data_IF_566528044810
#
_entry.id   IF_566528044810
#
_cell.length_a   1.000
_cell.length_b   1.000
_cell.length_c   1.000
_cell.angle_alpha   90.00
_cell.angle_beta   90.00
_cell.angle_gamma   90.00
#
_symmetry.space_group_name_H-M   'P 1'
#
loop_
_entity.id
_entity.type
_entity.pdbx_description
1 polymer ?
#
# COMPACT_ATOMS: atom_id res chain seq x y z
N UNK A 1 19.79 9.21 -19.81
CA UNK A 1 18.29 9.57 -19.18
C UNK A 1 17.34 8.49 -19.65
N UNK A 2 17.35 7.24 -19.05
CA UNK A 2 16.50 6.65 -19.24
C UNK A 2 14.59 7.41 -19.73
N UNK A 3 13.88 7.68 -20.79
CA UNK A 3 12.77 8.71 -20.47
C UNK A 3 11.75 7.44 -20.20
N UNK A 4 11.11 7.99 -18.98
CA UNK A 4 9.63 7.30 -18.39
C UNK A 4 9.25 7.18 -19.65
N UNK A 5 8.76 5.95 -20.42
CA UNK A 5 8.13 5.81 -22.00
C UNK A 5 6.31 5.97 -21.60
N UNK A 6 6.14 5.83 -22.50
CA UNK A 6 4.45 5.89 -22.38
C UNK A 6 4.39 4.06 -21.62
N UNK A 7 3.88 3.99 -20.69
CA UNK A 7 3.30 2.53 -20.52
C UNK A 7 2.07 2.25 -20.98
N UNK A 8 2.34 0.74 -21.71
CA UNK A 8 1.41 0.36 -22.47
C UNK A 8 1.69 -1.34 -21.89
N UNK A 9 0.69 -1.94 -21.70
CA UNK A 9 0.57 -3.48 -21.55
C UNK A 9 -0.71 -4.00 -22.26
N UNK A 10 -0.85 -5.53 -22.16
CA UNK A 10 -2.05 -5.98 -22.32
C UNK A 10 -2.64 -6.09 -21.11
N UNK A 11 -4.41 -6.20 -21.55
CA UNK A 11 -5.47 -6.49 -20.64
C UNK A 11 -5.57 -7.58 -20.72
N UNK A 12 -4.99 -8.34 -19.62
CA UNK A 12 -5.41 -9.99 -20.24
C UNK A 12 -6.70 -10.56 -19.18
N UNK A 13 -6.91 -11.83 -19.92
CA UNK A 13 -8.20 -12.18 -19.74
C UNK A 13 -7.56 -13.49 -18.50
N UNK A 14 -8.34 -13.67 -17.73
CA UNK A 14 -8.02 -15.67 -16.87
C UNK A 14 -6.92 -16.25 -17.53
N UNK A 15 -7.51 -16.81 -18.72
CA UNK A 15 -6.22 -17.70 -19.43
C UNK A 15 -5.50 -17.19 -19.87
N UNK A 16 -5.42 -16.10 -20.21
CA UNK A 16 -3.89 -15.37 -20.43
C UNK A 16 -3.19 -15.45 -18.84
N UNK A 17 -3.80 -15.07 -18.25
CA UNK A 17 -2.97 -15.24 -16.97
C UNK A 17 -1.99 -16.43 -16.45
N UNK A 18 -2.95 -17.43 -16.49
CA UNK A 18 -2.26 -18.93 -16.48
C UNK A 18 -1.38 -19.43 -17.82
N UNK A 19 -1.04 -18.82 -18.45
CA UNK A 19 0.03 -18.70 -19.54
C UNK A 19 1.11 -18.07 -19.78
N UNK A 20 0.74 -16.87 -18.49
CA UNK A 20 1.99 -15.85 -18.82
C UNK A 20 3.41 -16.52 -18.25
N UNK A 21 4.11 -15.97 -19.15
CA UNK A 21 6.10 -16.94 -19.18
C UNK A 21 5.94 -16.00 -17.97
N UNK A 22 5.93 -14.90 -17.77
CA UNK A 22 7.01 -14.04 -16.62
C UNK A 22 6.49 -14.85 -15.11
N UNK A 23 5.12 -15.13 -15.18
CA UNK A 23 4.46 -15.48 -13.55
C UNK A 23 5.17 -17.40 -13.72
N UNK A 24 5.05 -17.76 -15.21
CA UNK A 24 5.58 -19.16 -14.71
C UNK A 24 7.24 -19.25 -14.45
N UNK A 25 7.43 -18.76 -15.02
CA UNK A 25 9.33 -18.16 -14.82
C UNK A 25 9.71 -17.77 -13.28
N UNK A 26 8.74 -17.31 -12.64
CA UNK A 26 9.15 -17.27 -11.35
C UNK A 26 8.51 -18.08 -10.60
N UNK A 27 7.86 -19.35 -10.85
CA UNK A 27 7.24 -20.18 -10.47
C UNK A 27 5.72 -19.90 -9.79
N UNK A 28 5.25 -19.03 -10.16
CA UNK A 28 3.88 -18.34 -9.39
C UNK A 28 2.79 -19.33 -9.60
N UNK A 29 2.84 -20.39 -10.14
CA UNK A 29 1.72 -21.53 -10.21
C UNK A 29 2.24 -22.85 -9.89
N UNK A 30 3.64 -23.17 -9.35
CA UNK A 30 4.01 -24.32 -8.60
C UNK A 30 3.79 -24.60 -7.58
N UNK A 31 2.12 -24.86 -7.40
CA UNK A 31 1.57 -25.30 -6.33
C UNK A 31 0.54 -26.33 -6.57
N UNK A 32 0.48 -27.77 -5.75
CA UNK A 32 -0.06 -28.49 -5.51
C UNK A 32 -2.01 -28.67 -7.08
N UNK A 33 -2.36 -27.27 -6.81
CA UNK A 33 -3.53 -26.98 -7.40
C UNK A 33 -3.28 -26.19 -9.22
N UNK A 34 -1.99 -26.20 -9.07
CA UNK A 34 -1.57 -25.24 -10.26
C UNK A 34 -2.07 -23.73 -10.46
N UNK A 35 -2.56 -22.91 -8.98
CA UNK A 35 -3.21 -21.80 -8.78
C UNK A 35 -2.33 -21.24 -7.92
N UNK A 36 -2.81 -19.56 -7.75
CA UNK A 36 -1.58 -19.13 -6.91
C UNK A 36 -2.09 -19.30 -5.35
N UNK A 37 -1.14 -19.00 -4.77
CA UNK A 37 -1.13 -19.56 -2.92
C UNK A 37 -0.45 -18.52 -2.31
N UNK A 38 0.83 -18.06 -2.57
CA UNK A 38 1.60 -16.99 -1.90
C UNK A 38 1.08 -15.43 -2.10
N UNK A 39 1.69 -14.60 -1.58
CA UNK A 39 1.69 -13.07 -2.05
C UNK A 39 2.91 -12.45 -2.01
N UNK A 40 3.66 -12.97 -1.69
CA UNK A 40 4.95 -12.82 -1.83
C UNK A 40 5.91 -13.77 -1.86
N UNK A 41 7.27 -13.38 -2.45
CA UNK A 41 8.50 -14.79 -2.58
C UNK A 41 9.34 -14.45 -1.31
N UNK A 42 9.89 -15.63 -0.85
CA UNK A 42 10.72 -14.66 0.73
C UNK A 42 12.55 -15.70 0.12
N UNK A 43 13.59 -15.15 0.28
CA UNK A 43 14.81 -15.61 0.06
C UNK A 43 14.83 -15.72 1.55
N UNK A 44 15.07 -16.36 2.35
CA UNK A 44 16.03 -16.38 3.74
C UNK A 44 17.13 -16.31 4.03
N UNK A 45 17.87 -15.79 5.07
CA UNK A 45 19.05 -15.46 5.26
C UNK A 45 20.20 -16.18 5.41
N UNK A 46 21.20 -16.72 5.16
CA UNK A 46 22.20 -17.86 5.25
C UNK A 46 22.55 -17.89 6.73
N UNK A 47 22.70 -17.01 6.81
CA UNK A 47 23.89 -17.06 8.71
C UNK A 47 22.36 -16.66 9.60
N UNK A 48 22.69 -17.23 10.90
CA UNK A 48 21.44 -17.22 11.64
C UNK A 48 22.90 -16.02 12.72
N UNK A 49 22.04 -15.30 13.06
CA UNK A 49 22.63 -14.87 14.52
C UNK A 49 21.62 -15.02 15.61
N UNK A 50 22.66 -15.18 16.77
CA UNK A 50 21.31 -14.93 18.08
C UNK A 50 20.62 -13.86 17.66
N UNK A 51 18.56 -14.91 18.50
CA UNK A 51 17.56 -13.97 17.98
C UNK A 51 17.65 -12.43 18.75
N UNK A 52 17.46 -11.49 18.13
CA UNK A 52 18.04 -9.97 18.22
C UNK A 52 17.21 -9.83 19.51
N UNK A 53 17.75 -9.09 20.67
CA UNK A 53 17.34 -8.22 21.66
C UNK A 53 16.18 -7.46 21.34
N UNK A 54 14.81 -8.08 22.20
CA UNK A 54 13.45 -7.10 22.01
C UNK A 54 14.11 -5.51 22.11
N UNK A 55 14.46 -4.40 21.13
CA UNK A 55 14.52 -3.29 22.05
C UNK A 55 13.47 -2.67 22.11
N UNK A 56 14.20 -2.12 23.33
CA UNK A 56 12.58 -1.62 24.18
C UNK A 56 12.44 -0.28 23.21
N UNK A 57 11.58 -0.16 22.78
CA UNK A 57 11.08 1.47 21.81
C UNK A 57 10.66 2.38 22.81
N UNK A 58 10.61 3.60 22.22
CA UNK A 58 9.96 4.29 23.14
C UNK A 58 8.35 4.81 23.00
N UNK A 59 8.38 4.37 21.30
CA UNK A 59 6.98 4.60 20.96
C UNK A 59 6.07 3.54 21.62
N UNK A 60 4.37 4.19 22.12
CA UNK A 60 3.87 2.74 21.95
C UNK A 60 2.95 1.96 20.55
N UNK A 61 2.74 0.90 21.01
CA UNK A 61 2.43 0.39 20.13
C UNK A 61 2.40 -1.00 19.81
N UNK A 62 1.99 -2.27 19.10
CA UNK A 62 2.55 -3.33 19.09
C UNK A 62 3.56 -3.79 18.04
N UNK A 63 4.31 -2.90 17.81
CA UNK A 63 5.45 -2.45 16.81
C UNK A 63 7.14 -1.46 17.31
N UNK A 64 6.66 -1.48 18.53
CA UNK A 64 7.24 -0.83 19.73
C UNK A 64 9.00 -1.37 19.62
N UNK A 65 9.69 -0.78 19.18
CA UNK A 65 11.26 -0.88 18.75
C UNK A 65 12.00 -1.06 17.61
N UNK A 66 10.68 -1.72 17.28
CA UNK A 66 11.06 -1.94 15.76
C UNK A 66 11.49 -0.77 14.94
N UNK A 67 12.85 -0.90 14.13
CA UNK A 67 13.13 -0.03 13.81
C UNK A 67 13.52 -0.31 12.48
N UNK A 68 12.91 0.90 11.30
CA UNK A 68 12.74 0.66 9.72
C UNK A 68 13.24 1.70 9.23
N UNK A 69 14.32 1.26 7.76
CA UNK A 69 15.35 2.25 7.38
C UNK A 69 14.22 2.12 6.22
N UNK A 70 14.01 3.26 5.63
CA UNK A 70 12.93 3.88 4.81
C UNK A 70 13.35 4.15 3.19
N UNK A 71 13.87 3.43 2.67
CA UNK A 71 14.42 4.39 0.91
C UNK A 71 12.88 4.63 0.30
N UNK A 72 11.67 4.06 0.01
CA UNK A 72 10.84 3.81 -0.53
C UNK A 72 10.53 5.12 -0.81
N UNK A 73 9.57 5.45 -2.00
CA UNK A 73 8.95 6.62 -2.75
C UNK A 73 7.97 6.13 -3.12
N UNK A 74 7.26 7.53 -3.65
CA UNK A 74 5.80 7.47 -4.18
C UNK A 74 4.78 6.70 -3.53
N UNK A 75 3.37 5.98 -3.69
CA UNK A 75 2.69 5.70 -2.73
C UNK A 75 2.92 4.06 -1.94
N UNK A 76 3.43 2.89 -2.90
CA UNK A 76 3.49 1.58 -2.48
C UNK A 76 4.48 1.83 -0.99
N UNK A 77 5.43 1.50 -1.04
CA UNK A 77 6.34 1.54 -0.43
C UNK A 77 6.24 2.46 1.17
N UNK A 78 5.92 3.72 0.89
CA UNK A 78 5.31 4.75 1.74
C UNK A 78 4.12 4.34 2.74
N UNK A 79 3.56 3.50 2.06
CA UNK A 79 2.22 3.15 2.72
C UNK A 79 2.47 2.51 4.32
N UNK A 80 3.63 1.55 3.03
CA UNK A 80 4.48 0.00 3.80
C UNK A 80 4.62 0.80 5.53
N UNK A 81 5.56 1.50 5.43
CA UNK A 81 5.98 2.07 6.51
C UNK A 81 5.30 2.99 6.94
N UNK A 82 4.90 3.57 6.22
CA UNK A 82 3.71 4.34 7.64
C UNK A 82 2.49 3.49 8.48
N UNK A 83 2.28 2.49 7.75
CA UNK A 83 1.52 1.24 8.27
C UNK A 83 2.32 0.89 9.48
N UNK A 84 3.60 0.71 9.13
CA UNK A 84 4.57 0.08 10.77
C UNK A 84 4.61 0.95 11.32
N UNK A 85 4.96 2.72 11.24
CA UNK A 85 5.15 3.53 11.94
C UNK A 85 3.98 3.88 12.81
N UNK A 86 3.05 3.90 11.96
CA UNK A 86 1.66 3.83 12.99
C UNK A 86 1.14 3.35 14.01
N UNK A 87 1.61 1.56 14.00
CA UNK A 87 1.64 1.10 14.78
C UNK A 87 3.25 0.75 15.57
N UNK A 88 3.95 1.70 15.97
CA UNK A 88 4.77 1.96 17.07
C UNK A 88 6.14 1.91 16.71
N UNK A 89 6.69 1.53 14.94
CA UNK A 89 8.05 1.18 15.24
C UNK A 89 8.53 2.77 14.42
N UNK A 90 9.99 2.74 14.67
CA UNK A 90 10.42 4.05 14.26
C UNK A 90 11.16 3.78 12.99
N UNK A 91 10.72 4.98 12.42
CA UNK A 91 10.78 4.98 10.65
C UNK A 91 11.76 6.30 10.70
N UNK A 92 12.89 6.23 9.75
CA UNK A 92 14.36 6.95 9.37
C UNK A 92 13.55 6.35 7.67
N UNK A 93 13.14 7.49 6.88
CA UNK A 93 12.98 7.92 5.42
C UNK A 93 14.18 8.27 5.02
N UNK A 94 14.60 7.53 4.53
CA UNK A 94 15.80 8.78 3.38
C UNK A 94 15.27 9.02 2.08
N UNK A 95 15.51 10.50 1.63
CA UNK A 95 15.33 11.01 0.81
C UNK A 95 16.64 11.87 0.02
N UNK A 96 16.40 12.19 -1.09
CA UNK A 96 17.30 13.42 -1.71
C UNK A 96 16.49 14.92 -2.78
N UNK A 97 17.27 15.65 -2.14
CA UNK A 97 16.92 17.12 -2.65
C UNK A 97 17.06 17.12 -3.78
N UNK A 98 18.12 16.20 -4.56
CA UNK A 98 18.07 15.94 -6.05
C UNK A 98 17.27 15.30 -6.96
N UNK A 99 16.70 14.34 -6.31
CA UNK A 99 15.30 13.53 -6.59
C UNK A 99 14.41 13.09 -5.44
N UNK A 100 13.75 14.43 -5.22
CA UNK A 100 12.55 14.01 -4.48
C UNK A 100 11.99 13.10 -4.67
N UNK A 101 10.95 12.88 -3.53
CA UNK A 101 10.04 11.79 -3.59
C UNK A 101 8.80 12.24 -4.63
N UNK A 102 8.63 11.42 -5.05
CA UNK A 102 7.02 12.08 -6.12
C UNK A 102 6.31 12.29 -5.33
N UNK A 103 5.65 12.06 -4.21
CA UNK A 103 4.43 13.25 -3.37
C UNK A 103 5.20 14.38 -2.90
N UNK A 104 6.50 14.79 -2.60
CA UNK A 104 6.76 16.37 -2.66
C UNK A 104 6.72 16.59 -3.84
N UNK A 105 6.43 16.22 -5.12
CA UNK A 105 6.46 17.26 -6.17
C UNK A 105 4.96 17.29 -6.48
N UNK A 106 3.77 16.93 -6.00
CA UNK A 106 2.63 17.42 -6.26
C UNK A 106 1.79 18.17 -5.78
N UNK A 107 1.42 18.88 -7.18
CA UNK A 107 0.59 20.39 -6.88
C UNK A 107 -1.41 20.11 -6.92
N UNK A 108 -1.87 19.57 -5.63
CA UNK A 108 -2.91 19.21 -5.77
C UNK A 108 -3.70 20.27 -4.62
N UNK A 109 -3.69 21.20 -4.28
CA UNK A 109 -4.14 22.61 -3.62
C UNK A 109 -3.71 23.08 -4.06
N UNK A 110 -4.69 24.56 -3.72
CA UNK A 110 -3.89 25.81 -3.52
C UNK A 110 -3.23 25.75 -2.56
N UNK A 111 -2.72 25.13 -1.44
CA UNK A 111 -2.28 25.51 -0.02
C UNK A 111 -0.69 25.16 -1.30
N UNK A 112 -0.78 24.36 -2.40
CA UNK A 112 0.83 23.84 -2.59
C UNK A 112 1.11 24.75 -3.34
N UNK A 113 2.56 24.88 -3.37
CA UNK A 113 3.52 25.73 -4.31
C UNK A 113 4.45 24.87 -5.45
N UNK A 114 4.65 25.22 -6.52
CA UNK A 114 5.46 24.36 -7.08
C UNK A 114 7.19 25.03 -6.53
N UNK A 115 7.89 24.01 -6.12
CA UNK A 115 9.09 24.21 -5.61
C UNK A 115 9.30 24.37 -3.65
N UNK A 116 8.78 24.04 -3.76
CA UNK A 116 7.80 23.71 -1.95
C UNK A 116 8.09 22.00 -1.76
N UNK A 117 8.75 21.93 -0.94
CA UNK A 117 8.92 20.12 -0.86
C UNK A 117 7.64 19.60 -0.09
N UNK A 118 7.35 20.62 1.19
CA UNK A 118 7.05 20.48 2.33
C UNK A 118 5.47 20.82 2.57
N UNK A 119 4.76 21.36 1.08
CA UNK A 119 3.02 21.58 1.75
C UNK A 119 2.54 20.77 0.90
N UNK A 120 3.07 19.88 0.59
CA UNK A 120 2.73 18.47 -0.26
C UNK A 120 1.19 17.50 0.55
N UNK A 121 -0.18 17.92 0.46
CA UNK A 121 -1.03 16.83 1.31
C UNK A 121 -0.46 15.39 1.08
N UNK A 122 -0.82 14.95 -0.28
CA UNK A 122 -0.03 13.95 -0.89
C UNK A 122 0.84 13.27 -0.21
N UNK A 123 2.18 13.98 -0.04
CA UNK A 123 3.43 13.41 0.98
C UNK A 123 2.96 13.27 2.69
N UNK A 124 2.30 14.45 3.03
CA UNK A 124 1.83 14.65 4.06
C UNK A 124 0.77 13.26 4.68
N UNK A 125 0.02 13.11 3.97
CA UNK A 125 -0.53 11.73 3.94
C UNK A 125 -0.24 10.54 4.18
N UNK A 126 0.87 10.14 3.30
CA UNK A 126 1.62 8.79 3.05
C UNK A 126 2.85 8.85 4.08
N UNK A 127 2.86 9.37 4.96
CA UNK A 127 4.73 9.81 5.62
C UNK A 127 4.41 9.91 7.19
N UNK A 128 3.01 10.22 7.26
CA UNK A 128 3.50 9.97 9.44
C UNK A 128 3.79 9.22 9.84
N UNK A 129 4.41 9.36 11.13
CA UNK A 129 5.05 8.71 11.63
C UNK A 129 6.62 8.09 11.70
N UNK A 130 6.89 9.26 10.71
CA UNK A 130 8.59 9.06 10.55
C UNK A 130 9.56 9.88 10.90
N UNK A 131 10.70 9.67 10.64
CA UNK A 131 11.21 11.00 10.73
C UNK A 131 12.30 11.12 9.01
N UNK A 132 12.40 12.36 8.91
CA UNK A 132 13.69 12.12 6.98
C UNK A 132 14.90 12.80 7.34
N UNK A 133 15.87 12.18 6.60
CA UNK A 133 17.08 12.42 6.66
C UNK A 133 17.69 12.73 4.55
N UNK A 134 17.68 13.84 4.69
CA UNK A 134 18.24 13.93 2.86
C UNK A 134 19.54 13.85 3.04
N UNK A 135 19.90 12.54 2.04
CA UNK A 135 20.79 12.51 1.81
C UNK A 135 21.18 12.25 -0.27
N UNK A 136 22.53 13.31 -0.34
CA UNK A 136 23.20 12.89 -1.72
C UNK A 136 23.75 11.90 -1.95
N UNK A 137 23.23 10.66 -1.93
CA UNK A 137 23.49 9.16 -2.16
C UNK A 137 24.80 8.71 -3.08
N UNK A 138 25.16 10.05 -3.94
CA UNK A 138 26.11 10.05 -4.90
C UNK A 138 27.64 10.28 -4.13
N UNK A 139 27.63 11.02 -2.69
CA UNK A 139 28.69 11.35 -2.25
C UNK A 139 29.05 10.11 -1.25
N UNK A 140 30.41 9.56 -1.57
CA UNK A 140 31.10 8.57 -0.93
C UNK A 140 30.86 8.43 0.73
N UNK A 141 31.17 10.01 1.10
CA UNK A 141 30.40 10.23 2.67
C UNK A 141 29.16 10.19 3.04
N UNK A 142 28.28 10.02 2.19
CA UNK A 142 27.33 9.81 2.72
C UNK A 142 26.79 8.55 3.48
N UNK A 143 27.79 7.53 3.38
CA UNK A 143 27.62 6.28 3.72
C UNK A 143 28.11 5.89 5.39
N UNK A 144 28.62 7.56 5.54
CA UNK A 144 29.13 7.53 7.14
C UNK A 144 27.44 7.87 7.92
N UNK A 145 26.66 8.08 6.89
CA UNK A 145 25.64 7.80 7.86
C UNK A 145 24.42 6.63 7.49
N UNK A 146 24.55 5.88 5.97
CA UNK A 146 23.99 4.97 5.75
C UNK A 146 24.02 3.53 6.57
N UNK A 147 25.49 3.85 6.64
CA UNK A 147 26.06 2.30 7.40
C UNK A 147 25.72 2.21 8.69
N UNK A 148 26.06 3.04 9.60
CA UNK A 148 25.26 3.13 10.83
C UNK A 148 23.88 2.73 10.88
N UNK A 149 22.99 3.67 9.88
CA UNK A 149 21.36 2.96 9.65
C UNK A 149 21.26 1.86 10.21
N UNK A 150 22.10 0.84 8.92
CA UNK A 150 21.66 -0.32 8.58
C UNK A 150 22.35 -1.22 9.51
N UNK A 151 23.40 -0.57 10.31
CA UNK A 151 23.15 -1.65 11.65
C UNK A 151 22.30 -1.27 12.62
N UNK A 152 21.98 -0.16 12.59
CA UNK A 152 20.57 0.43 13.42
C UNK A 152 19.29 -0.60 13.18
N UNK A 153 19.02 -0.56 12.10
CA UNK A 153 17.94 -0.94 11.25
C UNK A 153 17.36 -2.68 11.67
N UNK A 154 16.49 -2.91 12.05
CA UNK A 154 15.59 -4.24 11.77
C UNK A 154 15.29 -4.36 10.29
N UNK A 155 14.50 -3.40 9.79
CA UNK A 155 13.80 -3.81 8.61
C UNK A 155 14.05 -2.57 7.44
N UNK A 156 14.45 -2.81 6.43
CA UNK A 156 14.94 -1.90 5.25
C UNK A 156 13.97 -2.28 4.27
N UNK A 157 12.60 -0.90 3.57
CA UNK A 157 11.94 -1.17 3.11
C UNK A 157 12.15 -0.15 1.37
N UNK A 158 11.75 -0.62 0.64
CA UNK A 158 12.41 -0.04 -0.74
C UNK A 158 11.39 -0.60 -2.06
N UNK A 159 10.94 0.26 -3.26
CA UNK A 159 10.20 0.20 -4.14
C UNK A 159 11.04 0.53 -5.35
N UNK A 160 11.93 0.79 -5.16
CA UNK A 160 13.30 1.29 -6.74
C UNK A 160 12.73 0.21 -7.56
N UNK A 161 12.68 0.82 -9.34
CA UNK A 161 13.17 -0.41 -10.31
C UNK A 161 14.12 -1.52 -10.01
N UNK A 162 13.83 -3.13 -10.30
CA UNK A 162 15.01 -3.62 -9.78
C UNK A 162 16.59 -3.53 -10.29
N UNK A 163 17.36 -3.67 -9.38
CA UNK A 163 18.88 -3.53 -9.62
C UNK A 163 18.97 -1.85 -9.37
N UNK A 164 18.51 -1.05 -9.22
CA UNK A 164 18.90 0.10 -8.30
C UNK A 164 19.70 0.37 -7.23
N UNK A 165 19.00 -0.78 -6.10
CA UNK A 165 19.35 -0.80 -4.66
C UNK A 165 20.96 -1.40 -4.54
N UNK A 166 21.16 -2.34 -5.92
CA UNK A 166 22.49 -3.03 -6.28
C UNK A 166 23.01 -1.78 -6.89
N UNK A 167 22.56 -1.20 -7.41
CA UNK A 167 23.69 -0.35 -7.99
C UNK A 167 24.09 0.70 -7.12
N UNK A 168 23.42 1.23 -5.94
CA UNK A 168 23.61 1.78 -4.63
C UNK A 168 24.64 1.00 -4.12
N UNK A 169 24.69 -0.54 -3.49
CA UNK A 169 25.32 -1.52 -2.63
C UNK A 169 24.62 -1.21 -1.61
N UNK A 170 23.55 -1.63 -1.99
CA UNK A 170 22.03 -1.81 -0.93
C UNK A 170 21.18 -2.85 -1.34
N UNK A 171 21.33 -3.92 -1.94
CA UNK A 171 20.91 -5.03 -2.15
C UNK A 171 21.10 -5.92 -1.08
N UNK A 172 20.01 -6.80 -0.84
CA UNK A 172 19.93 -7.79 0.03
C UNK A 172 21.06 -8.21 0.45
N UNK A 173 21.73 -8.71 -0.09
CA UNK A 173 23.56 -9.58 -0.04
C UNK A 173 24.35 -8.64 0.68
N UNK A 174 24.30 -7.25 0.14
CA UNK A 174 25.14 -6.24 0.74
C UNK A 174 25.06 -5.54 2.44
N UNK A 175 23.14 -5.70 2.61
CA UNK A 175 23.26 -5.28 3.74
C UNK A 175 22.94 -6.89 4.85
N UNK A 176 22.84 -7.68 4.02
CA UNK A 176 22.97 -9.22 5.40
C UNK A 176 24.25 -9.49 5.45
N UNK A 177 25.66 -9.12 4.50
CA UNK A 177 26.60 -8.96 4.86
C UNK A 177 27.31 -8.70 6.32
N UNK A 178 26.14 -7.33 5.97
CA UNK A 178 26.84 -5.57 7.63
C UNK A 178 25.66 -6.54 8.48
N UNK A 179 24.61 -6.65 8.48
CA UNK A 179 23.68 -6.98 9.35
C UNK A 179 22.81 -8.31 9.00
N UNK A 180 23.33 -9.37 9.56
CA UNK A 180 22.44 -11.01 9.17
C UNK A 180 21.08 -10.81 9.31
N UNK A 181 20.47 -10.12 10.56
CA UNK A 181 19.30 -10.22 10.74
C UNK A 181 18.77 -9.54 10.16
N UNK A 182 19.14 -8.65 9.12
CA UNK A 182 18.00 -8.08 8.19
C UNK A 182 17.16 -8.02 7.60
N UNK A 183 15.35 -8.04 7.75
CA UNK A 183 15.03 -7.79 6.97
C UNK A 183 14.62 -6.83 5.64
N UNK A 184 15.03 -7.19 4.79
CA UNK A 184 14.30 -6.20 3.36
C UNK A 184 13.39 -6.54 2.71
N UNK A 185 12.74 -5.87 2.11
CA UNK A 185 11.26 -5.60 1.56
C UNK A 185 11.59 -5.20 -0.06
N UNK A 186 11.66 -5.56 -0.63
CA UNK A 186 11.44 -4.92 -2.35
C UNK A 186 10.22 -5.08 -2.79
N UNK A 187 9.77 -4.08 -3.21
CA UNK A 187 8.15 -3.38 -3.74
C UNK A 187 8.94 -3.33 -5.34
N UNK A 188 7.98 -3.92 -6.14
CA UNK A 188 7.95 -3.85 -7.91
C UNK A 188 6.77 -4.14 -8.51
N UNK A 189 6.56 -3.53 -9.73
CA UNK A 189 5.43 -4.42 -10.34
C UNK A 189 5.44 -5.50 -10.95
N UNK A 190 7.00 -6.18 -10.99
CA UNK A 190 7.04 -7.43 -11.81
C UNK A 190 7.82 -8.76 -10.63
N UNK A 191 7.64 -7.80 -9.75
CA UNK A 191 9.32 -8.39 -8.47
C UNK A 191 10.55 -8.15 -9.38
N UNK A 192 11.48 -9.17 -8.15
CA UNK A 192 13.03 -8.54 -8.81
C UNK A 192 13.63 -9.52 -9.87
N UNK A 193 12.52 -10.51 -9.96
CA UNK A 193 13.22 -11.59 -10.91
C UNK A 193 11.75 -12.13 -12.18
N UNK A 194 12.58 -12.39 -12.90
CA UNK A 194 11.86 -13.28 -14.46
C UNK A 194 11.84 -12.29 -15.57
N UNK A 195 11.06 -12.71 -16.54
CA UNK A 195 11.32 -11.82 -17.79
C UNK A 195 11.28 -10.22 -17.74
N UNK A 196 10.42 -10.32 -17.00
CA UNK A 196 9.32 -8.95 -17.13
C UNK A 196 10.24 -7.75 -15.96
N UNK A 197 11.10 -8.51 -15.30
CA UNK A 197 11.77 -7.75 -13.91
C UNK A 197 12.29 -6.09 -14.35
N UNK A 198 12.87 -5.99 -15.33
CA UNK A 198 13.37 -4.59 -15.60
C UNK A 198 12.64 -4.31 -16.63
N UNK A 199 11.05 -4.41 -16.76
CA UNK A 199 10.21 -3.76 -17.52
C UNK A 199 9.45 -2.49 -16.45
N UNK A 200 9.05 -1.94 -16.71
CA UNK A 200 9.01 -0.92 -15.92
C UNK A 200 6.72 -0.78 -15.76
N UNK A 201 6.00 -0.68 -15.05
CA UNK A 201 4.84 -0.29 -14.49
C UNK A 201 4.22 0.65 -13.55
N UNK A 202 2.99 1.19 -13.49
CA UNK A 202 2.46 1.20 -12.33
C UNK A 202 1.27 0.70 -12.08
N UNK A 203 0.40 0.94 -11.00
CA UNK A 203 -1.26 0.56 -10.74
C UNK A 203 -1.88 0.09 -12.14
N UNK A 204 -2.03 0.28 -12.88
CA UNK A 204 -2.83 0.38 -14.21
C UNK A 204 -2.15 -0.98 -15.11
N UNK A 205 -0.86 -0.76 -14.64
CA UNK A 205 -0.06 -2.01 -15.46
C UNK A 205 -0.55 -3.53 -14.60
N UNK A 206 -0.45 -3.55 -13.08
CA UNK A 206 -0.82 -4.56 -12.56
C UNK A 206 -2.00 -5.08 -12.46
N UNK A 207 -2.86 -4.23 -12.46
CA UNK A 207 -4.45 -4.43 -12.69
C UNK A 207 -4.99 -4.79 -14.12
N UNK A 208 -3.95 -4.21 -15.15
CA UNK A 208 -4.81 -4.99 -16.78
C UNK A 208 -3.96 -6.29 -16.59
N UNK A 209 -2.52 -6.70 -16.27
CA UNK A 209 -2.21 -8.00 -16.79
C UNK A 209 -2.73 -8.90 -15.80
N UNK A 210 -3.40 -8.53 -14.51
CA UNK A 210 -4.02 -9.79 -13.34
C UNK A 210 -5.05 -10.10 -13.79
N UNK A 211 -5.88 -9.93 -14.79
CA UNK A 211 -7.30 -10.34 -15.16
C UNK A 211 -8.20 -9.57 -14.70
N UNK A 212 -7.84 -8.34 -13.67
CA UNK A 212 -8.73 -7.45 -13.03
C UNK A 212 -9.43 -6.99 -13.78
N UNK A 213 -8.45 -5.92 -14.55
CA UNK A 213 -9.58 -5.12 -15.53
C UNK A 213 -10.56 -5.55 -16.65
N UNK A 214 -9.56 -6.95 -17.25
CA UNK A 214 -11.09 -7.71 -18.35
C UNK A 214 -12.34 -8.07 -17.35
N UNK A 215 -12.27 -8.18 -16.12
CA UNK A 215 -13.21 -8.87 -15.54
C UNK A 215 -14.64 -7.75 -14.85
N UNK A 216 -13.47 -6.58 -14.88
CA UNK A 216 -14.46 -5.20 -14.36
C UNK A 216 -15.07 -3.84 -15.96
N UNK A 217 -16.71 -4.28 -15.32
CA UNK A 217 -17.46 -3.42 -15.91
C UNK A 217 -18.76 -4.06 -16.10
N UNK A 218 -19.65 -3.52 -17.09
CA UNK A 218 -20.65 -4.43 -17.55
C UNK A 218 -20.61 -5.13 -18.99
N UNK A 219 -21.21 -6.11 -19.35
CA UNK A 219 -20.60 -7.49 -20.32
C UNK A 219 -20.93 -6.89 -21.47
N UNK A 220 -21.77 -5.84 -21.70
CA UNK A 220 -22.13 -5.76 -23.04
C UNK A 220 -21.34 -4.35 -23.29
N UNK A 221 -20.36 -3.42 -22.54
CA UNK A 221 -19.58 -3.11 -22.74
C UNK A 221 -17.57 -3.18 -22.67
N UNK A 222 -16.71 -2.13 -23.06
CA UNK A 222 -15.50 -2.06 -22.92
C UNK A 222 -15.18 -2.73 -21.28
N UNK A 223 -13.95 -3.22 -21.74
CA UNK A 223 -13.29 -3.57 -19.78
C UNK A 223 -13.28 -2.19 -19.37
N UNK A 224 -12.86 -1.69 -17.97
CA UNK A 224 -12.97 -0.31 -17.78
C UNK A 224 -11.78 -0.79 -16.71
N UNK A 225 -10.67 0.42 -16.16
CA UNK A 225 -9.84 0.49 -15.03
C UNK A 225 -10.93 0.41 -13.85
N UNK A 226 -10.79 -0.36 -12.41
CA UNK A 226 -11.75 -0.06 -11.45
C UNK A 226 -11.53 0.89 -10.97
N UNK A 227 -12.54 1.88 -10.28
CA UNK A 227 -12.75 2.70 -9.46
C UNK A 227 -11.28 4.05 -9.85
N UNK A 228 -11.42 5.10 -9.15
CA UNK A 228 -10.76 6.00 -8.80
C UNK A 228 -9.32 5.64 -7.62
N UNK A 229 -9.34 4.75 -7.45
CA UNK A 229 -8.25 3.76 -6.25
C UNK A 229 -7.70 3.26 -6.58
N UNK A 230 -6.64 3.41 -6.66
CA UNK A 230 -5.35 2.43 -7.37
C UNK A 230 -5.27 0.83 -6.56
N UNK A 231 -5.84 -0.08 -7.13
CA UNK A 231 -6.17 -0.95 -6.40
C UNK A 231 -4.74 -1.95 -6.14
N UNK A 232 -3.39 -2.14 -6.76
CA UNK A 232 -2.11 -2.72 -6.48
C UNK A 232 -1.52 -1.84 -5.48
N UNK A 233 -1.58 -0.54 -5.64
CA UNK A 233 -0.81 0.36 -5.15
C UNK A 233 -1.37 0.62 -3.69
N UNK A 234 -2.80 0.16 -3.43
CA UNK A 234 -3.09 0.47 -1.47
C UNK A 234 -2.78 -1.45 -1.49
N UNK A 235 -3.35 -2.62 -2.17
CA UNK A 235 -3.40 -3.97 -1.39
C UNK A 235 -1.55 -4.51 -0.82
N UNK A 236 -0.90 -3.50 -2.00
CA UNK A 236 0.60 -4.31 -1.96
C UNK A 236 1.40 -3.91 -0.57
N UNK A 237 0.71 -2.54 -0.01
CA UNK A 237 1.33 -2.06 0.79
C UNK A 237 1.04 -2.77 2.53
N UNK A 238 -0.12 -3.42 2.63
CA UNK A 238 -0.89 -3.90 3.74
C UNK A 238 -0.08 -5.79 3.60
N UNK A 239 -0.15 -6.09 2.25
CA UNK A 239 0.85 -7.45 2.20
C UNK A 239 2.25 -7.08 2.28
N UNK A 240 2.68 -6.09 2.03
CA UNK A 240 4.13 -5.90 2.74
C UNK A 240 4.87 -5.94 4.41
N UNK A 241 3.57 -4.75 4.65
CA UNK A 241 3.88 -4.39 5.99
C UNK A 241 3.27 -6.33 6.65
N UNK A 242 2.67 -6.87 6.22
CA UNK A 242 1.78 -8.50 7.16
C UNK A 242 3.60 -9.13 6.57
N UNK A 243 3.87 -8.68 5.84
CA UNK A 243 5.70 -9.96 5.25
C UNK A 243 6.44 -9.43 6.35
N UNK A 244 6.58 -8.02 6.54
CA UNK A 244 7.41 -7.63 7.48
C UNK A 244 7.54 -8.17 9.03
N UNK A 245 5.90 -8.03 9.37
CA UNK A 245 5.36 -8.34 11.00
C UNK A 245 5.64 -10.20 10.98
N UNK A 246 5.67 -10.72 10.00
CA UNK A 246 5.79 -12.13 9.86
C UNK A 246 7.46 -12.61 9.82
N UNK A 247 8.44 -12.24 8.91
CA UNK A 247 9.34 -11.87 8.82
C UNK A 247 10.53 -11.69 10.43
N UNK A 248 9.76 -11.00 11.21
CA UNK A 248 10.21 -10.22 11.98
C UNK A 248 10.27 -11.48 13.56
N UNK A 249 8.46 -11.84 13.35
CA UNK A 249 8.13 -13.22 14.56
C UNK A 249 9.25 -13.98 14.23
N UNK A 250 9.21 -14.62 12.93
CA UNK A 250 10.03 -15.86 12.60
C UNK A 250 11.86 -15.59 12.97
N UNK A 251 12.04 -14.73 12.48
CA UNK A 251 13.40 -14.24 12.94
C UNK A 251 13.40 -13.78 14.74
N UNK A 252 12.78 -13.93 15.31
CA UNK A 252 12.54 -13.30 17.02
C UNK A 252 12.94 -15.46 17.17
N UNK A 253 12.41 -15.98 16.43
CA UNK A 253 12.42 -17.59 17.01
C UNK A 253 13.84 -18.19 15.78
N UNK A 254 14.53 -17.46 14.76
CA UNK A 254 15.27 -18.58 13.82
C UNK A 254 16.71 -17.40 14.15
N UNK A 255 16.86 -16.12 14.45
CA UNK A 255 17.35 -15.78 14.59
C UNK A 255 18.51 -15.08 13.19
N UNK A 256 17.29 -15.38 11.85
CA UNK A 256 17.41 -15.29 10.78
C UNK A 256 16.93 -14.00 10.04
N UNK A 257 17.69 -12.86 9.42
CA UNK A 257 16.88 -11.95 8.56
C UNK A 257 16.43 -12.65 6.76
N UNK A 258 15.34 -12.12 6.13
CA UNK A 258 15.11 -12.31 4.83
C UNK A 258 15.06 -11.43 4.31
N UNK A 259 14.60 -11.72 2.51
CA UNK A 259 14.30 -10.83 1.97
C UNK A 259 13.57 -11.27 1.21
N UNK A 260 12.37 -10.06 1.41
CA UNK A 260 10.75 -10.35 0.87
C UNK A 260 10.93 -9.60 -0.27
N UNK A 261 10.49 -10.07 -1.96
CA UNK A 261 10.48 -9.42 -3.03
C UNK A 261 9.00 -9.68 -3.53
N UNK A 262 8.52 -8.51 -3.21
CA UNK A 262 6.84 -8.52 -3.41
C UNK A 262 6.23 -7.53 -5.04
N UNK A 263 5.83 -8.70 -5.61
CA UNK A 263 5.29 -8.21 -7.14
C UNK A 263 4.04 -8.01 -7.25
N UNK A 264 3.58 -6.69 -7.86
CA UNK A 264 2.58 -5.62 -7.10
C UNK A 264 1.86 -7.33 -8.77
N UNK A 265 1.74 -7.59 -9.64
CA UNK A 265 1.45 -8.28 -10.24
C UNK A 265 0.98 -9.37 -10.14
N UNK A 266 2.03 -10.38 -8.89
CA UNK A 266 1.53 -11.37 -8.22
C UNK A 266 0.43 -11.19 -7.07
N UNK A 267 1.07 -10.20 -6.72
CA UNK A 267 -0.46 -10.16 -5.37
C UNK A 267 -1.35 -9.70 -5.92
N UNK A 268 -2.07 -8.74 -7.52
CA UNK A 268 -3.05 -8.53 -7.87
C UNK A 268 -3.50 -9.79 -8.28
N UNK A 269 -2.84 -10.81 -9.13
CA UNK A 269 -3.58 -12.25 -9.78
C UNK A 269 -3.67 -13.28 -8.05
N UNK A 270 -3.39 -13.09 -6.44
CA UNK A 270 -3.87 -13.89 -6.13
C UNK A 270 -5.41 -13.47 -5.76
N UNK A 271 -5.74 -12.44 -5.73
CA UNK A 271 -6.94 -11.93 -5.66
C UNK A 271 -8.55 -12.77 -6.41
N UNK A 272 -7.36 -13.26 -7.94
CA UNK A 272 -8.73 -13.34 -9.18
C UNK A 272 -8.38 -14.89 -8.95
N UNK A 273 -8.11 -15.46 -7.46
CA UNK A 273 -8.03 -17.03 -7.69
C UNK A 273 -9.31 -17.52 -8.15
N UNK A 274 -10.33 -17.14 -8.13
CA UNK A 274 -11.65 -18.03 -8.47
C UNK A 274 -11.80 -18.19 -9.89
N UNK A 275 -11.63 -17.48 -10.43
CA UNK A 275 -11.55 -16.52 -12.05
C UNK A 275 -10.73 -17.40 -12.51
N UNK A 276 -9.58 -17.45 -12.21
CA UNK A 276 -7.99 -18.57 -12.90
C UNK A 276 -8.63 -19.84 -12.33
N UNK A 277 -9.01 -20.18 -11.33
CA UNK A 277 -10.18 -21.51 -11.26
C UNK A 277 -10.71 -21.85 -12.29
N UNK A 278 -11.70 -21.16 -12.57
CA UNK A 278 -12.69 -21.21 -13.47
C UNK A 278 -12.33 -21.40 -15.27
N UNK A 279 -10.88 -20.88 -15.44
CA UNK A 279 -10.63 -20.43 -16.68
C UNK A 279 -9.36 -22.01 -16.86
N UNK A 280 -9.19 -22.80 -15.87
CA UNK A 280 -8.75 -23.61 -15.64
C UNK A 280 -9.39 -24.83 -16.36
N UNK A 281 -10.88 -24.73 -15.67
CA UNK A 281 -11.62 -25.37 -15.67
C UNK A 281 -12.19 -25.41 -17.51
N UNK A 282 -11.37 -24.71 -18.27
CA UNK A 282 -12.36 -24.10 -19.57
C UNK A 282 -13.38 -23.17 -19.92
N UNK A 283 -13.82 -22.98 -18.91
CA UNK A 283 -14.79 -21.30 -18.45
C UNK A 283 -13.97 -20.35 -19.10
N UNK A 284 -14.74 -19.29 -19.32
CA UNK A 284 -14.19 -17.85 -19.94
C UNK A 284 -15.08 -17.08 -19.13
N UNK A 285 -14.37 -16.84 -17.98
CA UNK A 285 -15.41 -16.01 -16.94
C UNK A 285 -15.36 -14.09 -17.41
N UNK A 286 -16.66 -13.85 -17.34
CA UNK A 286 -17.18 -12.48 -18.08
C UNK A 286 -17.24 -11.39 -17.26
N UNK A 287 -17.27 -10.05 -17.55
CA UNK A 287 -17.53 -9.08 -16.50
C UNK A 287 -19.22 -9.07 -16.47
N UNK A 288 -20.01 -8.61 -15.15
CA UNK A 288 -20.99 -8.94 -14.81
C UNK A 288 -21.75 -7.65 -14.51
N UNK A 289 -21.44 -6.59 -14.19
CA UNK A 289 -21.70 -5.51 -13.94
C UNK A 289 -21.53 -5.24 -11.89
N UNK A 290 -22.73 -5.08 -11.63
CA UNK A 290 -22.89 -4.97 -10.05
C UNK A 290 -23.35 -6.61 -9.85
N UNK A 291 -23.57 -7.41 -10.36
CA UNK A 291 -23.76 -8.95 -10.37
C UNK A 291 -23.02 -10.08 -9.63
N UNK A 292 -22.68 -11.19 -8.58
CA UNK A 292 -22.17 -11.94 -8.79
C UNK A 292 -22.79 -12.99 -8.86
N UNK A 293 -22.38 -14.38 -9.14
CA UNK A 293 -22.77 -15.17 -9.20
C UNK A 293 -22.80 -15.85 -8.33
N UNK A 294 -22.56 -15.80 -7.06
CA UNK A 294 -22.91 -16.21 -5.48
C UNK A 294 -24.30 -15.86 -5.13
N UNK A 295 -24.44 -14.94 -5.42
CA UNK A 295 -25.41 -13.66 -4.76
C UNK A 295 -26.67 -14.00 -5.51
N UNK A 296 -28.50 -14.24 -5.45
CA UNK A 296 -29.46 -14.15 -5.85
C UNK A 296 -29.82 -13.30 -6.60
N UNK A 297 -29.50 -12.01 -6.12
CA UNK A 297 -29.75 -10.74 -6.71
C UNK A 297 -29.20 -9.62 -6.11
N UNK A 298 -28.45 -8.71 -6.64
CA UNK A 298 -27.51 -7.42 -6.14
C UNK A 298 -27.36 -6.08 -7.29
N UNK A 299 -27.90 -5.14 -6.63
CA UNK A 299 -27.45 -4.22 -7.65
C UNK A 299 -27.10 -2.82 -7.29
N UNK A 300 -26.58 -1.70 -7.68
CA UNK A 300 -26.43 -0.42 -7.52
C UNK A 300 -27.66 0.86 -7.83
N UNK A 301 -28.58 1.06 -7.53
CA UNK A 301 -29.71 1.93 -7.50
C UNK A 301 -29.76 3.21 -7.18
N UNK A 302 -30.59 4.28 -8.00
CA UNK A 302 -30.38 5.49 -8.20
C UNK A 302 -31.52 5.90 -6.78
N UNK A 303 -31.05 6.83 -5.88
CA UNK A 303 -31.80 7.26 -5.27
C UNK A 303 -32.34 8.53 -5.32
N UNK A 304 -32.88 9.50 -4.55
CA UNK A 304 -33.35 11.08 -4.39
C UNK A 304 -32.23 11.87 -4.39
N UNK A 305 -32.05 12.33 -5.42
CA UNK A 305 -30.67 13.78 -5.47
C UNK A 305 -30.06 13.98 -6.41
N UNK A 306 -28.93 14.58 -6.65
CA UNK A 306 -28.16 14.43 -7.41
C UNK A 306 -26.46 13.10 -7.04
N UNK A 307 -27.02 12.16 -8.36
CA UNK A 307 -26.28 10.92 -8.15
C UNK A 307 -25.86 10.61 -6.89
N UNK A 308 -27.10 10.06 -6.37
CA UNK A 308 -27.24 9.56 -4.74
C UNK A 308 -27.41 8.14 -5.24
N UNK A 309 -26.84 7.17 -4.97
CA UNK A 309 -27.77 5.63 -5.19
C UNK A 309 -27.36 4.71 -3.80
N UNK A 310 -27.59 3.36 -3.60
CA UNK A 310 -28.00 2.79 -2.99
C UNK A 310 -27.38 1.28 -2.97
N UNK A 311 -26.93 0.94 -2.73
CA UNK A 311 -26.17 -0.47 -3.07
C UNK A 311 -27.06 -2.00 -2.28
N UNK A 312 -27.92 -2.79 -2.70
CA UNK A 312 -29.13 -3.75 -2.62
C UNK A 312 -28.51 -5.39 -2.96
N UNK A 313 -28.30 -6.21 -1.78
CA UNK A 313 -28.21 -7.48 -2.08
C UNK A 313 -28.83 -8.64 -1.25
N UNK A 314 -29.28 -9.00 -2.10
CA UNK A 314 -30.63 -10.45 -1.22
C UNK A 314 -29.67 -11.49 -1.97
N UNK A 315 -28.94 -12.39 -1.00
CA UNK A 315 -28.37 -13.59 -0.93
C UNK A 315 -29.08 -14.59 -1.15
N UNK A 316 -30.41 -14.45 -1.05
CA UNK A 316 -31.24 -15.76 -1.28
C UNK A 316 -32.42 -15.50 -1.96
N UNK A 317 -33.34 -16.25 -2.76
CA UNK A 317 -34.49 -15.61 -3.61
C UNK A 317 -35.38 -15.39 -2.30
N UNK A 318 -35.56 -15.89 -1.10
CA UNK A 318 -36.09 -15.63 0.27
C UNK A 318 -36.43 -14.13 0.17
N UNK A 319 -34.81 -13.47 0.41
CA UNK A 319 -34.41 -12.34 1.03
C UNK A 319 -35.00 -10.85 -0.69
N UNK A 320 -34.89 -11.39 -1.78
CA UNK A 320 -35.52 -11.19 -2.83
C UNK A 320 -36.89 -10.69 -2.79
N UNK A 321 -37.47 -11.97 -2.15
CA UNK A 321 -39.01 -12.08 -2.38
C UNK A 321 -39.63 -10.61 -0.92
N UNK A 322 -38.76 -10.88 0.05
CA UNK A 322 -39.12 -9.23 0.98
C UNK A 322 -38.78 -8.23 0.51
N UNK A 323 -37.62 -8.25 -0.44
CA UNK A 323 -37.72 -6.52 -1.28
C UNK A 323 -38.69 -6.19 -1.72
N UNK A 324 -39.18 -6.93 -2.90
CA UNK A 324 -40.54 -6.89 -3.66
C UNK A 324 -41.52 -6.81 -3.11
N UNK A 325 -41.58 -7.37 -1.70
CA UNK A 325 -42.84 -6.78 -0.97
C UNK A 325 -42.87 -5.85 -0.26
N UNK A 326 -41.94 -5.02 -0.13
CA UNK A 326 -41.57 -3.59 0.03
C UNK A 326 -41.88 -2.52 -0.85
N UNK A 327 -40.82 -3.20 -1.82
CA UNK A 327 -40.78 -1.94 -3.31
C UNK A 327 -41.25 -2.24 -4.20
N UNK A 328 -42.47 -3.24 -3.76
CA UNK A 328 -43.20 -4.16 -5.58
C UNK A 328 -41.89 -4.47 -6.71
N UNK A 329 -42.22 -4.65 -7.82
CA UNK A 329 -41.63 -5.40 -8.80
C UNK A 329 -40.07 -4.53 -9.60
N UNK A 330 -40.62 -3.03 -9.55
CA UNK A 330 -39.79 -2.24 -10.18
C UNK A 330 -38.88 -1.71 -8.86
N UNK A 331 -37.86 -1.93 -8.36
CA UNK A 331 -37.03 -1.43 -7.19
C UNK A 331 -36.33 -0.22 -7.40
N UNK A 332 -35.88 0.07 -8.72
CA UNK A 332 -34.98 1.34 -9.13
C UNK A 332 -36.11 2.64 -9.37
N UNK A 333 -37.81 2.22 -9.66
CA UNK A 333 -38.54 3.15 -9.35
C UNK A 333 -38.93 3.47 -8.04
N UNK A 334 -39.33 2.14 -6.68
CA UNK A 334 -39.35 2.59 -5.47
C UNK A 334 -38.22 3.11 -5.02
N UNK A 335 -36.46 2.79 -5.03
CA UNK A 335 -35.41 3.69 -4.71
C UNK A 335 -35.66 5.20 -5.33
N UNK A 336 -35.85 5.64 -6.14
CA UNK A 336 -35.35 6.70 -7.06
C UNK A 336 -35.63 8.20 -7.01
N UNK A 337 -37.04 7.97 -6.02
CA UNK A 337 -38.17 9.26 -5.53
C UNK A 337 -37.71 9.24 -4.03
N UNK A 338 -37.09 8.01 -2.90
CA UNK A 338 -36.76 8.37 -2.04
C UNK A 338 -35.41 8.59 -1.61
N UNK A 339 -35.27 9.12 0.12
CA UNK A 339 -33.92 9.67 0.37
C UNK A 339 -33.08 8.15 0.59
N UNK A 340 -31.73 8.22 0.25
CA UNK A 340 -31.15 7.20 0.12
C UNK A 340 -30.77 6.33 1.85
N UNK A 341 -30.37 7.54 2.77
CA UNK A 341 -30.16 7.27 4.22
C UNK A 341 -31.77 6.32 4.70
N UNK A 342 -32.64 6.87 4.19
CA UNK A 342 -34.28 6.35 4.65
C UNK A 342 -34.21 4.99 3.79
N UNK A 343 -33.99 4.58 2.62
CA UNK A 343 -34.40 3.46 2.12
C UNK A 343 -33.31 2.49 2.59
N UNK A 344 -31.61 2.73 3.49
CA UNK A 344 -30.61 1.69 3.81
C UNK A 344 -31.72 1.55 5.10
N UNK A 345 -32.05 2.37 6.01
CA UNK A 345 -32.52 2.26 7.49
C UNK A 345 -33.93 1.16 6.73
N UNK A 346 -34.92 1.30 6.52
CA UNK A 346 -35.91 0.82 5.79
C UNK A 346 -35.38 -0.85 5.61
N UNK A 347 -35.04 -0.89 4.67
CA UNK A 347 -34.81 -2.30 4.39
C UNK A 347 -33.95 -3.36 5.31
N UNK A 348 -32.65 -2.09 5.49
CA UNK A 348 -32.24 -3.21 7.19
C UNK A 348 -33.24 -3.30 8.38
N UNK A 349 -33.84 -2.69 8.35
CA UNK A 349 -34.78 -2.94 9.83
C UNK A 349 -35.74 -4.13 9.39
N UNK A 350 -36.00 -4.21 8.00
CA UNK A 350 -36.24 -5.55 7.41
C UNK A 350 -35.31 -7.01 6.75
N UNK A 351 -34.28 -6.63 7.57
CA UNK A 351 -33.15 -7.48 7.11
C UNK A 351 -32.33 -8.05 6.18
N UNK A 352 -32.85 -6.62 5.09
CA UNK A 352 -32.40 -7.28 3.87
C UNK A 352 -30.88 -5.85 4.02
N UNK A 353 -29.42 -6.45 3.52
CA UNK A 353 -28.60 -5.69 3.22
C UNK A 353 -28.91 -4.55 1.71
N UNK A 354 -28.55 -3.36 2.66
CA UNK A 354 -28.56 -2.29 2.09
C UNK A 354 -28.05 -1.22 2.54
N UNK A 355 -27.05 -0.19 1.90
CA UNK A 355 -26.28 0.46 2.12
C UNK A 355 -25.84 1.92 1.38
N UNK A 356 -25.91 2.77 1.57
CA UNK A 356 -25.73 4.13 0.85
C UNK A 356 -24.08 4.50 0.47
N UNK A 357 -24.25 4.54 -1.44
CA UNK A 357 -23.49 4.84 -2.09
C UNK A 357 -22.61 6.25 -1.42
N UNK A 358 -21.52 6.05 -0.43
CA UNK A 358 -21.03 7.45 -0.28
C UNK A 358 -20.26 7.67 -1.21
N UNK A 359 -20.27 9.48 -0.71
CA UNK A 359 -18.56 10.20 -1.80
C UNK A 359 -17.79 10.55 -0.71
N UNK A 360 -16.94 11.23 -1.12
CA UNK A 360 -15.45 11.44 0.02
C UNK A 360 -16.61 12.35 0.99
N UNK A 361 -17.12 13.33 0.69
CA UNK A 361 -18.00 14.57 1.81
C UNK A 361 -18.90 13.74 2.39
N UNK A 362 -19.35 12.43 2.31
CA UNK A 362 -20.34 12.24 3.22
C UNK A 362 -19.40 11.38 4.21
N UNK A 363 -18.35 10.38 3.59
CA UNK A 363 -17.04 9.65 4.36
C UNK A 363 -16.82 10.68 5.44
N UNK A 364 -16.41 12.29 4.83
CA UNK A 364 -15.76 12.53 5.83
C UNK A 364 -16.14 13.36 6.83
N UNK A 365 -17.72 13.59 6.13
CA UNK A 365 -18.08 15.03 7.09
C UNK A 365 -19.34 14.47 7.94
N UNK A 366 -19.90 13.28 7.73
CA UNK A 366 -21.37 12.81 7.95
C UNK A 366 -21.43 11.52 8.15
N UNK A 367 -20.39 10.60 8.18
CA UNK A 367 -20.63 9.37 8.10
C UNK A 367 -20.25 9.38 9.70
N UNK A 368 -21.36 9.03 10.53
CA UNK A 368 -21.35 8.55 11.80
C UNK A 368 -20.69 7.27 12.28
N UNK A 369 -20.03 6.31 11.87
CA UNK A 369 -19.47 5.27 11.83
C UNK A 369 -18.28 5.55 11.70
N UNK A 370 -17.52 6.47 10.84
CA UNK A 370 -15.93 6.60 10.27
C UNK A 370 -16.01 7.66 11.53
N UNK A 371 -16.84 8.79 12.04
CA UNK A 371 -16.41 9.28 12.91
C UNK A 371 -16.34 8.70 14.57
N UNK A 372 -17.65 7.95 14.58
CA UNK A 372 -17.27 7.18 15.93
C UNK A 372 -15.56 6.44 15.80
N UNK A 373 -15.88 5.54 15.00
CA UNK A 373 -14.08 4.88 14.95
C UNK A 373 -12.73 6.32 14.67
N UNK A 374 -12.90 7.23 14.72
CA UNK A 374 -11.68 8.39 14.66
C UNK A 374 -11.27 7.74 13.40
N UNK A 375 -11.68 7.51 12.39
CA UNK A 375 -10.89 7.49 11.10
C UNK A 375 -9.95 8.37 10.84
N UNK A 376 -10.39 9.89 10.68
CA UNK A 376 -9.69 10.74 10.83
C UNK A 376 -8.63 11.33 11.65
N UNK A 377 -7.37 11.30 11.64
CA UNK A 377 -6.53 11.97 12.95
C UNK A 377 -6.36 13.16 12.39
N UNK A 378 -6.47 14.10 13.18
CA UNK A 378 -6.05 15.64 12.63
C UNK A 378 -4.75 15.84 13.26
N UNK A 379 -3.65 16.50 12.70
CA UNK A 379 -2.28 16.30 13.05
C UNK A 379 -2.13 17.95 12.63
N UNK A 380 -1.35 18.56 13.47
CA UNK A 380 -0.77 19.98 13.52
C UNK A 380 0.12 19.88 11.99
N UNK A 381 -0.07 20.47 11.22
CA UNK A 381 1.26 20.53 10.13
C UNK A 381 1.55 21.95 9.99
N UNK A 382 2.93 22.17 9.89
CA UNK A 382 3.40 23.46 10.10
C UNK A 382 3.41 24.57 8.61
N UNK A 383 3.11 24.03 7.60
CA UNK A 383 2.41 24.57 6.80
C UNK A 383 0.98 24.25 6.21
N UNK A 384 0.19 23.42 6.72
CA UNK A 384 -1.19 23.01 6.13
C UNK A 384 -1.75 23.24 7.36
N UNK A 385 -1.51 23.67 8.04
CA UNK A 385 -2.61 24.10 9.80
C UNK A 385 -2.95 22.73 9.79
N UNK A 386 -4.10 22.79 10.79
CA UNK A 386 -4.24 21.34 10.91
C UNK A 386 -5.42 20.35 10.07
N UNK A 387 -4.41 19.19 9.77
CA UNK A 387 -4.97 18.31 8.47
C UNK A 387 -5.03 17.22 8.53
N UNK A 388 -6.38 16.65 8.30
CA UNK A 388 -6.46 14.94 8.41
C UNK A 388 -5.69 14.27 7.81
N UNK A 389 -5.58 13.24 8.61
CA UNK A 389 -4.73 11.53 8.13
C UNK A 389 -5.59 10.65 8.08
N UNK A 390 -5.62 9.74 7.60
CA UNK A 390 -6.44 8.49 7.92
C UNK A 390 -5.83 7.67 8.37
N UNK A 391 -6.24 7.53 9.83
CA UNK A 391 -5.75 6.81 10.96
C UNK A 391 -5.37 5.06 10.54
N UNK A 392 -5.13 4.62 11.13
CA UNK A 392 -5.40 2.76 10.92
C UNK A 392 -6.87 2.55 11.48
N UNK A 393 -7.16 1.91 10.55
CA UNK A 393 -8.70 1.44 11.01
C UNK A 393 -8.57 -0.08 12.15
N UNK A 394 -7.43 -0.59 12.33
CA UNK A 394 -7.50 -1.46 13.03
C UNK A 394 -7.28 -0.79 14.87
N UNK A 395 -8.02 -1.10 15.40
CA UNK A 395 -8.10 -0.75 16.84
C UNK A 395 -7.57 -1.93 17.62
N UNK A 396 -6.49 -1.75 18.57
CA UNK A 396 -6.03 -2.54 19.56
C UNK A 396 -6.87 -1.97 21.06
N UNK A 397 -7.13 -3.25 21.58
CA UNK A 397 -8.08 -3.30 22.82
C UNK A 397 -7.41 -2.85 23.98
N UNK A 398 -6.00 -3.01 23.98
CA UNK A 398 -4.91 -2.59 24.97
C UNK A 398 -4.47 -1.48 25.06
N UNK A 399 -3.69 -1.59 23.27
CA UNK A 399 -3.33 -0.22 22.94
C UNK A 399 -3.68 1.29 22.38
N UNK A 400 -3.51 2.32 22.84
CA UNK A 400 -3.91 3.18 21.58
C UNK A 400 -2.83 4.04 21.39
N UNK A 401 -2.93 4.27 20.47
CA UNK A 401 -1.09 4.79 19.66
C UNK A 401 -1.91 5.98 18.64
N UNK A 402 -1.14 6.80 18.61
CA UNK A 402 -1.54 7.84 17.51
C UNK A 402 -0.08 8.39 16.83
N UNK A 403 -0.35 8.25 15.26
CA UNK A 403 0.20 9.04 14.89
C UNK A 403 1.04 10.39 14.95
N UNK A 404 2.13 10.60 14.38
CA UNK A 404 2.69 11.73 14.47
C UNK A 404 2.64 12.20 12.98
N UNK A 405 3.06 13.83 12.81
CA UNK A 405 2.67 14.58 11.29
C UNK A 405 3.83 13.82 10.68
N UNK A 406 3.94 13.95 9.49
CA UNK A 406 5.13 13.58 7.87
C UNK A 406 6.28 14.67 8.43
N UNK A 407 6.98 14.48 8.17
CA UNK A 407 8.67 15.37 8.49
C UNK A 407 8.46 15.83 7.15
N UNK A 408 8.97 17.68 7.56
CA UNK A 408 9.83 18.25 6.53
C UNK A 408 10.95 17.63 5.92
N UNK A 409 11.26 17.87 4.80
CA UNK A 409 12.30 17.41 4.38
C UNK A 409 13.84 17.35 4.54
N UNK A 410 14.05 15.97 5.30
CA UNK A 410 15.50 16.55 6.10
C UNK A 410 15.69 16.96 7.34
N UNK A 411 14.09 17.17 8.09
CA UNK A 411 13.87 17.49 9.42
C UNK A 411 14.64 17.52 10.65
N UNK A 412 14.60 16.10 9.77
CA UNK A 412 15.73 15.42 11.48
C UNK A 412 17.27 14.82 11.09
N UNK A 413 18.22 15.47 9.98
CA UNK A 413 19.23 14.78 9.71
C UNK A 413 20.04 15.18 10.24
N UNK A 414 20.42 16.29 11.25
CA UNK A 414 21.14 16.50 12.24
C UNK A 414 21.49 15.78 13.60
N UNK A 415 20.09 15.57 13.70
CA UNK A 415 19.87 14.71 14.85
C UNK A 415 20.18 13.23 14.89
N UNK A 416 19.51 12.91 13.42
CA UNK A 416 19.67 11.43 12.90
C UNK A 416 21.77 11.14 13.01
N UNK A 417 22.14 11.98 12.23
CA UNK A 417 23.64 12.02 12.28
C UNK A 417 24.24 11.98 13.81
N UNK A 418 23.89 12.93 14.76
CA UNK A 418 24.73 12.54 16.17
C UNK A 418 24.07 11.38 16.76
N UNK A 419 22.96 11.22 16.94
CA UNK A 419 22.37 10.15 17.50
C UNK A 419 22.39 8.94 17.66
N UNK A 420 21.96 8.65 15.95
CA UNK A 420 22.05 7.62 15.84
C UNK A 420 23.32 6.44 14.85
N UNK A 421 24.53 8.10 14.05
CA UNK A 421 24.92 7.35 13.25
C UNK A 421 26.68 8.07 14.17
N UNK A 422 26.20 8.96 15.16
CA UNK A 422 27.69 9.48 16.55
C UNK A 422 28.44 9.95 15.92
N UNK A 423 28.12 10.93 14.73
CA UNK A 423 29.20 12.38 14.63
C UNK A 423 28.88 12.83 15.07
N UNK A 424 30.31 13.50 15.56
CA UNK A 424 30.42 15.19 15.76
C UNK A 424 30.02 15.94 14.93
N UNK A 425 29.63 17.20 15.76
CA UNK A 425 28.79 18.73 15.65
C UNK A 425 29.64 18.81 14.43
N UNK A 426 31.38 19.01 14.74
CA UNK A 426 32.22 19.23 13.63
C UNK A 426 32.36 18.96 12.23
N UNK A 427 31.50 17.46 12.10
CA UNK A 427 31.87 16.72 11.16
C UNK A 427 30.69 16.73 10.40
N UNK A 428 29.37 16.92 10.72
CA UNK A 428 28.18 17.30 10.65
C UNK A 428 28.10 18.54 10.00
N UNK A 429 28.75 19.48 10.13
CA UNK A 429 29.16 20.73 9.56
C UNK A 429 29.79 20.67 7.95
N UNK A 430 30.87 19.64 8.53
CA UNK A 430 31.48 19.21 6.92
C UNK A 430 30.69 19.05 6.07
N UNK A 431 30.33 17.66 6.43
CA UNK A 431 28.91 17.29 5.59
C UNK A 431 28.49 17.78 5.08
N UNK A 432 27.95 18.71 6.02
CA UNK A 432 26.54 19.81 4.85
C UNK A 432 27.40 21.03 4.30
N UNK A 433 28.73 21.55 4.51
CA UNK A 433 29.26 22.24 3.27
C UNK A 433 29.65 21.08 2.14
N UNK A 434 29.96 19.89 2.23
CA UNK A 434 30.16 18.89 1.29
C UNK A 434 28.81 18.80 0.49
N UNK A 435 27.66 19.21 1.23
CA UNK A 435 26.53 18.98 -0.31
C UNK A 435 26.41 17.65 0.61
N UNK A 436 26.38 16.79 1.65
CA UNK A 436 25.97 15.03 1.46
C UNK A 436 24.87 15.40 1.79
N UNK A 437 23.87 16.41 2.70
CA UNK A 437 22.64 16.52 2.96
C UNK A 437 21.99 17.17 2.23
N UNK A 438 21.94 17.13 0.99
CA UNK A 438 21.22 17.88 -0.09
C UNK A 438 21.06 16.45 -0.90
#
# INVERSE_FOLDING_TARGET
>A
GLRRGINACVANEPADVLADPHLAARGFFDTADGLPDRFASFREGTAQVDAPAIHTGTRPGPLSGVKVLDFAWALVGSITTKTLGDLGAEIVKIESRTRPDLARLDVQVSASKPGNWDDKPWFSHLNTSKRSVSLNMKKPEARELIDPLIDWADVVVENFSPGTMAKLGLDYDSLAARNPGIVMVSGSVFGQTGPMAQEWGVDGTGGALSGRTFLTGWADRDPVIPGAVPFGDVIVPYVMAAGVAGALQHRRETGRGCHIDASMYEICVQQMRDYLAQAKRGERPQRMGNADARVFWQDVLPAAGDDRWVAISCPTEADHAKLLALTGPDVAAWTSIRDDQAIAAELQAHGIACGVVQDCEDMIERDAQLIGRGALAMLDHPLLGPFGHIATPIQFSRDTFQPFRAPGMGEHVHEIARDLCGLTEARIAELDQAGVFQ
#
